data_IF_055629360246
#
_entry.id   IF_055629360246
#
_cell.length_a   1.000
_cell.length_b   1.000
_cell.length_c   1.000
_cell.angle_alpha   90.00
_cell.angle_beta   90.00
_cell.angle_gamma   90.00
#
_symmetry.space_group_name_H-M   'P 1'
#
loop_
_entity.id
_entity.type
_entity.pdbx_description
1 polymer ?
#
# COMPACT_ATOMS: atom_id res chain seq x y z
N UNK A 1 -4.90 18.29 -11.40
CA UNK A 1 -3.69 17.74 -11.86
C UNK A 1 -3.70 16.51 -11.58
N UNK A 2 -3.77 15.49 -12.53
CA UNK A 2 -3.19 14.14 -12.79
C UNK A 2 -1.95 13.47 -13.32
N UNK A 3 -1.92 11.89 -12.79
CA UNK A 3 -0.66 11.33 -13.35
C UNK A 3 -1.06 10.71 -14.61
N UNK A 4 -0.42 11.54 -15.66
CA UNK A 4 -0.71 10.14 -17.06
C UNK A 4 -0.09 8.81 -17.18
N UNK A 5 -0.34 7.56 -17.95
CA UNK A 5 -0.37 6.89 -18.04
C UNK A 5 1.50 6.75 -18.28
N UNK A 6 1.89 7.69 -18.96
CA UNK A 6 3.33 7.81 -19.68
C UNK A 6 4.21 8.39 -17.76
N UNK A 7 3.78 9.07 -17.16
CA UNK A 7 3.96 9.82 -15.83
C UNK A 7 4.30 8.57 -15.09
N UNK A 8 2.86 7.47 -15.06
CA UNK A 8 3.16 6.11 -13.68
C UNK A 8 4.37 5.28 -14.38
N UNK A 9 4.34 5.58 -16.26
CA UNK A 9 5.56 4.08 -16.73
C UNK A 9 6.75 5.17 -16.05
N UNK A 10 6.97 5.77 -15.99
CA UNK A 10 8.74 6.56 -15.97
C UNK A 10 8.87 6.77 -14.08
N UNK A 11 7.70 6.62 -13.61
CA UNK A 11 7.92 6.56 -12.15
C UNK A 11 8.35 5.11 -11.51
N UNK A 12 7.61 4.29 -12.33
CA UNK A 12 7.94 2.63 -11.54
C UNK A 12 8.91 2.49 -12.39
N UNK A 13 9.55 2.53 -13.49
CA UNK A 13 11.09 2.64 -14.40
C UNK A 13 12.13 3.08 -13.37
N UNK A 14 12.28 4.47 -13.24
CA UNK A 14 12.50 5.14 -12.14
C UNK A 14 13.29 4.28 -10.25
N UNK A 15 12.28 3.98 -10.20
CA UNK A 15 12.18 3.54 -8.81
C UNK A 15 12.94 2.01 -9.00
N UNK A 16 12.33 1.08 -9.93
CA UNK A 16 13.32 0.12 -10.26
C UNK A 16 14.41 -0.06 -10.51
N UNK A 17 15.08 0.91 -11.34
CA UNK A 17 16.24 0.80 -11.57
C UNK A 17 16.95 1.59 -10.50
N UNK A 18 16.56 2.73 -9.63
CA UNK A 18 17.53 3.22 -8.73
C UNK A 18 17.49 3.06 -7.52
N UNK A 19 16.33 1.93 -6.96
CA UNK A 19 16.19 1.24 -5.52
C UNK A 19 15.91 -0.24 -5.77
N UNK A 20 15.63 -0.39 -4.53
CA UNK A 20 15.55 -2.09 -4.39
C UNK A 20 13.63 -2.25 -4.64
N UNK A 21 12.51 -1.12 -4.93
CA UNK A 21 11.65 -1.31 -5.19
C UNK A 21 10.94 -1.23 -6.23
N UNK A 22 10.35 -2.56 -6.64
CA UNK A 22 9.52 -2.85 -7.89
C UNK A 22 8.25 -3.13 -7.80
N UNK A 23 7.51 -1.26 -8.21
CA UNK A 23 6.32 -1.47 -7.90
C UNK A 23 5.73 -1.86 -9.15
N UNK A 24 5.56 -2.60 -10.32
CA UNK A 24 5.20 -2.65 -11.67
C UNK A 24 3.81 -4.19 -11.42
N UNK A 25 3.63 -4.50 -10.05
CA UNK A 25 2.38 -5.56 -9.49
C UNK A 25 2.30 -5.23 -8.76
N UNK A 26 2.32 -3.57 -8.51
CA UNK A 26 0.48 -2.65 -8.07
C UNK A 26 0.09 -2.09 -8.80
N UNK A 27 -1.21 -1.81 -7.81
CA UNK A 27 -2.90 -1.53 -8.59
C UNK A 27 -2.17 -0.37 -9.33
N UNK A 28 -2.41 -0.24 -10.61
CA UNK A 28 -2.22 0.96 -11.08
C UNK A 28 -2.88 2.04 -10.77
N UNK A 29 -4.05 2.03 -10.87
CA UNK A 29 -5.49 3.29 -10.54
C UNK A 29 -4.66 3.36 -8.83
N UNK A 30 -4.07 2.58 -8.29
CA UNK A 30 -4.11 2.92 -6.59
C UNK A 30 -2.62 3.69 -6.26
N UNK A 31 -1.60 3.11 -6.87
CA UNK A 31 -0.59 3.83 -7.21
C UNK A 31 -0.40 5.10 -7.97
N UNK A 32 -1.44 5.42 -9.25
CA UNK A 32 -1.38 6.70 -9.62
C UNK A 32 -1.92 7.50 -8.25
N UNK A 33 -3.07 7.23 -7.87
CA UNK A 33 -3.46 8.28 -6.48
C UNK A 33 -2.65 8.16 -5.74
N UNK A 34 -1.49 7.40 -4.97
CA UNK A 34 -0.70 7.88 -4.39
C UNK A 34 0.43 8.52 -4.41
N UNK A 35 0.81 8.29 -6.13
CA UNK A 35 1.96 9.55 -6.14
C UNK A 35 1.30 10.95 -6.27
N UNK A 36 0.42 11.17 -6.97
CA UNK A 36 -0.40 12.14 -6.88
C UNK A 36 -0.32 13.46 -5.67
N UNK A 37 -0.82 12.13 -4.63
CA UNK A 37 -0.57 12.43 -3.43
C UNK A 37 0.53 12.72 -2.54
N UNK A 38 1.85 12.26 -3.16
CA UNK A 38 3.22 12.97 -3.10
C UNK A 38 3.82 13.98 -3.56
N UNK A 39 3.21 14.24 -4.82
CA UNK A 39 3.54 15.07 -5.45
C UNK A 39 2.73 16.44 -5.09
N UNK A 40 1.45 16.17 -4.10
CA UNK A 40 0.67 17.50 -3.67
C UNK A 40 1.56 17.84 -2.12
N UNK A 41 1.87 16.98 -1.35
CA UNK A 41 2.08 17.29 0.11
C UNK A 41 3.38 17.52 0.21
N UNK A 42 4.62 17.09 -0.97
CA UNK A 42 5.45 17.51 -1.06
C UNK A 42 5.82 18.65 -2.28
N UNK A 43 4.69 19.27 -2.76
CA UNK A 43 4.85 20.50 -3.81
C UNK A 43 6.01 19.96 -4.68
N UNK A 44 5.81 18.87 -5.68
CA UNK A 44 6.64 18.46 -6.43
C UNK A 44 6.13 18.30 -7.66
N UNK A 45 6.66 18.71 -8.90
CA UNK A 45 5.74 17.98 -10.18
C UNK A 45 6.39 16.20 -10.21
N UNK A 46 6.38 16.27 -11.71
CA UNK A 46 6.70 14.63 -11.85
C UNK A 46 8.09 14.47 -12.71
N UNK A 47 9.15 15.59 -12.94
CA UNK A 47 10.07 15.50 -13.32
C UNK A 47 11.07 15.66 -12.37
N UNK A 48 10.13 16.58 -11.19
CA UNK A 48 11.26 16.65 -9.66
C UNK A 48 11.15 15.39 -9.08
N UNK A 49 10.21 14.95 -8.87
CA UNK A 49 9.71 13.66 -8.43
C UNK A 49 10.21 12.79 -8.93
N UNK A 50 10.87 12.49 -10.35
CA UNK A 50 12.14 11.37 -10.78
C UNK A 50 13.27 11.57 -10.73
N UNK A 51 13.81 12.62 -10.50
CA UNK A 51 15.47 13.35 -10.37
C UNK A 51 15.82 13.01 -8.71
N UNK A 52 14.62 13.40 -7.84
CA UNK A 52 14.94 12.83 -6.52
C UNK A 52 14.63 11.23 -5.69
N UNK A 53 13.91 10.28 -7.20
CA UNK A 53 14.12 9.11 -6.94
C UNK A 53 15.78 8.55 -7.43
N UNK A 54 16.33 9.47 -8.80
CA UNK A 54 17.49 9.02 -8.86
C UNK A 54 18.40 9.21 -7.75
N UNK A 55 18.54 10.53 -6.85
CA UNK A 55 19.57 11.13 -6.46
C UNK A 55 19.31 11.12 -5.42
N UNK A 56 18.14 10.93 -4.56
CA UNK A 56 18.02 10.99 -2.94
C UNK A 56 17.32 9.47 -2.24
N UNK A 57 18.40 9.08 -2.07
CA UNK A 57 17.65 7.43 -1.28
C UNK A 57 17.28 7.82 0.11
N UNK A 58 17.58 8.64 0.94
CA UNK A 58 16.63 9.06 1.80
C UNK A 58 15.17 9.65 1.91
N UNK A 59 15.13 10.88 0.47
CA UNK A 59 13.90 10.31 -0.07
C UNK A 59 13.17 9.21 -0.71
N UNK A 60 13.63 8.25 -0.79
CA UNK A 60 13.00 7.57 -1.86
C UNK A 60 12.31 6.94 -0.28
N UNK A 61 13.23 6.15 0.55
CA UNK A 61 12.89 5.33 1.74
C UNK A 61 11.04 6.08 2.56
N UNK A 62 11.65 7.42 2.38
CA UNK A 62 10.62 8.56 2.88
C UNK A 62 9.23 7.93 2.34
N UNK A 63 9.04 8.56 0.80
CA UNK A 63 8.53 8.32 -0.22
C UNK A 63 7.87 6.87 -0.13
N UNK A 64 8.42 5.47 0.04
CA UNK A 64 7.72 4.34 -0.24
C UNK A 64 7.08 4.15 1.12
N UNK A 65 7.32 4.43 2.12
CA UNK A 65 6.77 4.30 3.55
C UNK A 65 5.21 4.84 3.33
N UNK A 66 5.34 6.24 3.21
CA UNK A 66 4.14 7.07 2.41
C UNK A 66 3.04 6.38 1.64
N UNK A 67 3.89 5.42 0.56
CA UNK A 67 3.01 4.99 -0.61
C UNK A 67 1.97 3.87 0.12
N UNK A 68 3.25 2.88 1.05
CA UNK A 68 2.82 1.69 1.33
C UNK A 68 2.08 1.65 2.99
N UNK A 69 1.70 3.13 3.77
CA UNK A 69 1.02 3.18 4.58
C UNK A 69 0.12 1.87 5.09
N UNK A 70 0.27 1.04 5.98
CA UNK A 70 -0.39 0.14 6.35
C UNK A 70 -1.38 0.83 7.23
N UNK A 71 -2.68 0.82 6.47
CA UNK A 71 -3.83 1.33 7.47
C UNK A 71 -4.93 0.22 7.90
N UNK A 72 -5.89 0.58 8.73
CA UNK A 72 -7.08 -0.59 9.25
C UNK A 72 -8.09 0.19 9.91
N UNK A 73 -8.96 -0.18 9.58
CA UNK A 73 -10.18 -0.37 10.57
C UNK A 73 -10.90 -1.35 11.47
N UNK A 74 -11.57 -0.93 12.91
CA UNK A 74 -12.79 -2.25 13.34
C UNK A 74 -13.33 -2.74 12.40
N UNK A 75 -13.58 -4.07 11.50
CA UNK A 75 -14.80 -4.37 11.19
C UNK A 75 -14.25 -3.81 9.60
N UNK A 76 -13.67 -3.80 9.00
CA UNK A 76 -12.48 -3.49 8.01
C UNK A 76 -13.31 -4.68 6.88
N UNK A 77 -14.05 -4.15 5.89
CA UNK A 77 -14.75 -5.63 5.09
C UNK A 77 -15.57 -6.47 5.54
N UNK A 78 -16.90 -5.66 5.69
CA UNK A 78 -17.93 -6.09 6.57
C UNK A 78 -18.59 -7.62 6.77
N UNK A 79 -18.64 -7.68 5.08
CA UNK A 79 -18.87 -9.28 4.44
C UNK A 79 -17.58 -10.49 4.92
N UNK A 80 -16.71 -9.97 5.07
CA UNK A 80 -15.90 -11.06 5.55
C UNK A 80 -15.85 -11.37 6.99
N UNK A 81 -16.14 -10.45 7.62
CA UNK A 81 -16.82 -10.59 9.09
C UNK A 81 -17.45 -11.31 9.15
N UNK A 82 -19.00 -11.23 8.56
CA UNK A 82 -19.91 -12.10 8.77
C UNK A 82 -19.63 -13.39 8.23
N UNK A 83 -18.77 -13.55 7.12
CA UNK A 83 -18.73 -15.26 6.87
C UNK A 83 -17.77 -15.56 7.82
N UNK A 84 -17.31 -15.31 8.89
CA UNK A 84 -16.29 -15.59 9.94
C UNK A 84 -17.21 -16.21 10.50
N UNK A 85 -17.87 -14.95 11.06
CA UNK A 85 -19.13 -15.31 12.04
C UNK A 85 -19.71 -16.53 11.92
N UNK A 86 -20.50 -16.78 10.50
CA UNK A 86 -21.77 -17.49 10.40
C UNK A 86 -20.74 -18.78 9.96
N UNK A 87 -19.97 -18.76 8.94
CA UNK A 87 -20.02 -19.96 8.22
C UNK A 87 -18.40 -20.69 9.09
N UNK A 88 -17.64 -19.53 9.62
CA UNK A 88 -15.98 -20.25 9.49
C UNK A 88 -16.09 -20.67 11.44
N UNK A 89 -16.28 -19.87 12.48
CA UNK A 89 -16.63 -20.03 13.89
C UNK A 89 -17.36 -20.66 14.47
N UNK A 90 -18.49 -21.38 13.71
CA UNK A 90 -19.19 -22.49 13.98
C UNK A 90 -18.52 -23.75 14.32
N UNK A 91 -17.50 -23.74 13.08
CA UNK A 91 -16.69 -24.81 13.01
C UNK A 91 -15.86 -25.37 13.60
N UNK A 92 -15.65 -24.13 14.94
CA UNK A 92 -14.76 -24.57 16.15
C UNK A 92 -15.52 -24.38 17.39
N UNK A 93 -16.91 -24.69 17.78
CA UNK A 93 -17.63 -23.82 18.87
C UNK A 93 -17.28 -25.16 19.69
N UNK A 94 -16.72 -26.58 19.63
CA UNK A 94 -16.65 -27.54 20.28
C UNK A 94 -14.91 -27.49 21.22
N UNK A 95 -14.59 -27.00 20.23
CA UNK A 95 -12.72 -26.56 20.62
C UNK A 95 -12.52 -26.11 22.13
N UNK A 96 -11.72 -26.19 22.87
CA UNK A 96 -11.26 -25.82 23.78
C UNK A 96 -10.09 -24.41 23.77
N UNK A 97 -9.46 -24.40 22.56
CA UNK A 97 -8.39 -23.53 22.51
C UNK A 97 -8.52 -23.82 20.95
N UNK A 98 -8.46 -22.21 19.78
CA UNK A 98 -8.64 -21.55 19.02
C UNK A 98 -7.34 -20.74 18.84
N UNK A 99 -6.24 -21.64 17.68
CA UNK A 99 -4.83 -20.28 17.47
C UNK A 99 -5.28 -19.61 16.25
N UNK A 100 -5.26 -18.62 16.30
CA UNK A 100 -5.47 -17.30 15.16
C UNK A 100 -3.97 -16.76 14.81
N UNK A 101 -3.87 -16.56 13.77
CA UNK A 101 -2.59 -16.05 13.14
C UNK A 101 -3.11 -14.56 12.53
N UNK A 102 -2.63 -13.84 12.76
CA UNK A 102 -3.06 -12.64 11.80
C UNK A 102 -1.95 -12.46 11.32
N UNK A 103 -2.18 -11.93 9.98
CA UNK A 103 -1.25 -11.64 8.50
C UNK A 103 -1.35 -10.76 8.38
N UNK A 104 -0.26 -10.06 8.79
CA UNK A 104 -0.69 -8.10 8.03
C UNK A 104 -1.23 -7.61 8.84
N UNK A 105 -1.34 -7.93 10.60
CA UNK A 105 -2.26 -7.32 11.11
C UNK A 105 -2.45 -5.36 11.19
N UNK A 106 -0.99 -4.82 10.88
CA UNK A 106 -1.18 -3.70 11.03
C UNK A 106 -1.26 -2.78 12.58
N UNK A 107 -2.61 -2.21 12.64
CA UNK A 107 -2.41 -1.73 14.77
C UNK A 107 -3.34 -2.71 15.35
N UNK A 108 -3.81 -3.87 14.45
CA UNK A 108 -4.30 -5.03 15.64
C UNK A 108 -5.57 -4.84 15.98
N UNK A 109 -6.34 -3.88 14.96
CA UNK A 109 -7.93 -3.69 15.37
C UNK A 109 -9.15 -5.15 14.89
N UNK A 110 -7.96 -5.83 13.76
CA UNK A 110 -8.72 -7.48 14.00
C UNK A 110 -8.29 -8.64 14.96
#
# INVERSE_FOLDING_TARGET
MMVSDQDYQLFVYALKNSSKYDFSQYSEKSLKRRILKVLTDHSLNITTLISKIKTDPEFVEKMVKEITVNTTELFRDPQVWQTIRFNILPRFKNNSVINIWHAGCSTGQE
#
